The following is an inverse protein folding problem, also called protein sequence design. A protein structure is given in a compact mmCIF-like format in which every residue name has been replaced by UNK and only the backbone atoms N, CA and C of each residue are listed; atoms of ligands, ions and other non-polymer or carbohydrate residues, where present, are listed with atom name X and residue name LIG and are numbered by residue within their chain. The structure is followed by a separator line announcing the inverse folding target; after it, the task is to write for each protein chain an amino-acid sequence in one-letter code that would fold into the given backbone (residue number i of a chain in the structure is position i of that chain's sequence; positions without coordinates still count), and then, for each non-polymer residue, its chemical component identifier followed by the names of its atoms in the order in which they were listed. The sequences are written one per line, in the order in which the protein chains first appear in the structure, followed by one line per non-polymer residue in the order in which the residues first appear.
data_IF_847945847314
#
_entry.id   IF_847945847314
#
_cell.length_a   1.000
_cell.length_b   1.000
_cell.length_c   1.000
_cell.angle_alpha   90.00
_cell.angle_beta   90.00
_cell.angle_gamma   90.00
#
_symmetry.space_group_name_H-M   'P 1'
#
loop_
_entity.id
_entity.type
_entity.pdbx_description
1 polymer ?
#
# COMPACT_ATOMS: atom_id res chain seq x y z
N UNK A 1 13.11 3.88 7.72
CA UNK A 1 13.74 2.43 7.53
C UNK A 1 13.65 1.64 6.19
N UNK A 2 14.27 0.76 5.98
CA UNK A 2 14.29 0.13 4.63
C UNK A 2 12.96 -0.66 4.71
N UNK A 3 12.22 -1.19 3.89
CA UNK A 3 11.42 -2.04 3.45
C UNK A 3 12.29 -3.81 3.69
N UNK A 4 11.89 -4.73 4.14
CA UNK A 4 12.49 -6.12 3.76
C UNK A 4 11.55 -7.15 3.54
N UNK A 5 12.25 -8.04 2.62
CA UNK A 5 11.51 -9.29 2.54
C UNK A 5 11.82 -9.84 2.81
N UNK A 6 11.13 -11.16 3.13
CA UNK A 6 11.22 -12.50 3.94
C UNK A 6 10.73 -13.48 2.83
N UNK A 7 11.23 -14.34 2.28
CA UNK A 7 10.57 -15.24 1.68
C UNK A 7 10.65 -16.52 2.73
N UNK A 8 8.90 -17.15 2.89
CA UNK A 8 9.03 -18.15 4.17
C UNK A 8 8.72 -19.38 2.97
N UNK A 9 8.18 -19.75 1.86
CA UNK A 9 8.18 -21.15 0.92
C UNK A 9 7.59 -20.77 -0.33
N UNK A 10 8.43 -21.51 -1.27
CA UNK A 10 8.12 -21.98 -2.50
C UNK A 10 7.59 -22.97 -2.82
N UNK A 11 6.61 -22.99 -3.69
CA UNK A 11 6.12 -24.10 -4.13
C UNK A 11 6.79 -24.86 -5.05
N UNK A 12 6.54 -26.50 -4.84
CA UNK A 12 7.10 -27.36 -5.62
C UNK A 12 7.07 -27.66 -6.77
N UNK A 13 5.68 -27.10 -7.27
CA UNK A 13 4.96 -27.51 -8.49
C UNK A 13 4.73 -26.16 -9.57
N UNK A 14 4.86 -24.84 -9.21
CA UNK A 14 4.39 -23.76 -9.33
C UNK A 14 5.39 -22.76 -9.18
N UNK A 15 5.74 -21.74 -9.63
CA UNK A 15 6.62 -20.68 -9.15
C UNK A 15 5.76 -19.84 -8.56
N UNK A 16 5.06 -20.26 -7.37
CA UNK A 16 4.06 -19.33 -6.22
C UNK A 16 5.21 -18.97 -5.32
N UNK A 17 5.00 -18.39 -3.89
CA UNK A 17 5.75 -18.00 -3.01
C UNK A 17 5.28 -17.69 -2.19
N UNK A 18 5.39 -17.88 -1.21
CA UNK A 18 4.78 -17.17 -0.03
C UNK A 18 5.89 -16.45 1.02
N UNK A 19 5.59 -15.30 1.24
CA UNK A 19 6.54 -14.01 1.53
C UNK A 19 5.68 -13.47 2.67
N UNK A 20 6.97 -12.28 3.41
CA UNK A 20 6.51 -10.94 4.15
C UNK A 20 7.44 -10.04 3.94
N UNK A 21 6.35 -9.13 3.64
CA UNK A 21 7.36 -7.53 3.39
C UNK A 21 6.87 -7.01 4.70
N UNK A 22 8.21 -6.53 5.34
CA UNK A 22 8.55 -5.86 6.62
C UNK A 22 8.47 -4.51 6.48
N UNK A 23 7.92 -3.45 6.64
CA UNK A 23 8.09 -1.86 6.68
C UNK A 23 7.73 -1.51 8.00
N UNK A 24 7.93 0.06 7.68
CA UNK A 24 8.09 0.39 9.14
C UNK A 24 6.89 0.75 9.61
N UNK A 25 5.62 0.24 8.77
CA UNK A 25 4.21 0.62 9.05
C UNK A 25 3.50 -0.66 9.91
N UNK A 26 4.07 -1.70 9.49
CA UNK A 26 3.56 -3.11 10.33
C UNK A 26 4.51 -4.16 8.71
N UNK A 27 3.51 -5.39 8.73
CA UNK A 27 4.20 -6.76 8.21
C UNK A 27 2.74 -6.73 7.21
N UNK A 28 3.19 -6.87 5.76
CA UNK A 28 2.12 -7.35 4.72
C UNK A 28 2.42 -9.11 4.27
N UNK A 29 1.78 -9.99 4.86
CA UNK A 29 1.49 -11.12 4.13
C UNK A 29 1.20 -11.44 2.62
N UNK A 30 2.48 -11.95 1.89
CA UNK A 30 2.17 -12.20 0.36
C UNK A 30 1.70 -13.50 0.04
N UNK A 31 1.24 -13.66 -1.07
CA UNK A 31 1.08 -12.60 -2.20
C UNK A 31 -0.14 -12.21 -1.66
N UNK A 32 -0.65 -10.95 -1.83
CA UNK A 32 -1.57 -10.09 -1.40
C UNK A 32 -2.28 -8.95 -2.92
N UNK A 33 -3.17 -8.84 -2.89
CA UNK A 33 -3.73 -7.94 -3.50
C UNK A 33 -3.59 -6.40 -3.07
N UNK A 34 -3.27 -5.78 -4.54
CA UNK A 34 -2.66 -3.66 -3.80
C UNK A 34 -4.10 -2.90 -4.23
N UNK A 35 -5.11 -2.68 -4.15
CA UNK A 35 -5.82 -2.12 -4.55
C UNK A 35 -5.84 -0.78 -4.89
N UNK A 36 -6.24 -0.04 -5.90
CA UNK A 36 -5.80 1.02 -6.47
C UNK A 36 -6.09 2.25 -6.02
N UNK A 37 -5.29 3.26 -5.23
CA UNK A 37 -5.59 4.17 -4.52
C UNK A 37 -4.84 5.23 -5.40
N UNK A 38 -5.86 5.83 -6.21
CA UNK A 38 -6.32 7.38 -7.24
C UNK A 38 -6.16 8.59 -6.26
N UNK A 39 -5.61 9.44 -6.42
CA UNK A 39 -5.16 10.58 -5.28
C UNK A 39 -5.86 10.46 -3.82
N UNK A 40 -4.23 9.07 -3.53
CA UNK A 40 -4.37 9.04 -1.51
C UNK A 40 -6.05 8.28 -1.86
N UNK A 41 -6.20 7.56 -2.23
CA UNK A 41 -8.23 6.69 -2.20
C UNK A 41 -8.64 5.64 -3.16
N UNK A 42 -9.22 4.84 -2.27
CA UNK A 42 -9.80 3.92 -3.19
C UNK A 42 -11.06 3.99 -3.65
N UNK A 43 -11.34 4.45 -5.11
CA UNK A 43 -13.16 4.98 -5.45
C UNK A 43 -14.23 3.97 -4.48
N UNK A 44 -14.94 5.04 -4.05
CA UNK A 44 -16.07 4.16 -3.56
C UNK A 44 -15.99 3.66 -2.43
N UNK A 45 -14.46 3.62 -1.71
CA UNK A 45 -13.99 2.85 -0.67
C UNK A 45 -13.29 3.72 0.05
N UNK A 46 -13.76 4.03 1.60
CA UNK A 46 -12.98 4.84 2.34
C UNK A 46 -12.10 4.04 2.96
N UNK A 47 -10.82 4.52 3.65
CA UNK A 47 -9.38 4.17 4.37
C UNK A 47 -10.18 3.08 5.27
N UNK A 48 -11.26 3.10 6.39
CA UNK A 48 -11.51 2.21 7.53
C UNK A 48 -12.22 1.60 6.44
N UNK A 49 -13.20 0.94 5.67
CA UNK A 49 -13.66 0.28 5.24
C UNK A 49 -12.81 -0.64 4.41
N UNK A 50 -11.68 -0.44 4.04
CA UNK A 50 -10.43 -1.45 3.43
C UNK A 50 -9.69 -1.99 4.60
N UNK A 51 -9.41 -1.27 5.99
CA UNK A 51 -8.83 -1.65 6.91
C UNK A 51 -9.67 -2.91 7.37
N UNK A 52 -11.02 -2.49 7.74
CA UNK A 52 -11.97 -3.82 8.09
C UNK A 52 -11.90 -4.89 7.06
N UNK A 53 -12.10 -4.70 5.29
CA UNK A 53 -11.31 -6.25 4.81
C UNK A 53 -10.21 -6.57 5.03
N UNK A 54 -9.30 -6.20 5.47
CA UNK A 54 -8.27 -6.39 6.00
C UNK A 54 -6.92 -6.19 4.82
N UNK A 55 -7.03 -5.21 3.87
CA UNK A 55 -6.03 -4.46 3.36
C UNK A 55 -5.36 -4.11 3.45
N UNK A 56 -3.62 -4.72 3.68
CA UNK A 56 -2.48 -4.48 3.95
C UNK A 56 -1.90 -3.45 3.79
N UNK A 57 -2.00 -3.24 2.02
CA UNK A 57 -1.25 -2.10 1.29
C UNK A 57 -2.41 -1.76 0.28
N UNK A 58 -2.06 -0.51 -0.62
CA UNK A 58 -2.41 0.03 -1.64
C UNK A 58 -1.40 0.67 -2.57
N UNK A 59 -2.06 0.54 -3.56
CA UNK A 59 -1.31 1.06 -5.12
C UNK A 59 -1.69 2.76 -5.09
N UNK A 60 -0.68 3.84 -4.78
CA UNK A 60 -0.62 4.92 -5.37
C UNK A 60 0.48 5.05 -6.81
N UNK A 61 -0.05 6.22 -7.09
CA UNK A 61 0.73 6.76 -8.66
C UNK A 61 1.04 7.91 -8.36
N UNK A 62 2.27 8.12 -8.39
CA UNK A 62 3.13 9.45 -8.21
C UNK A 62 2.37 10.76 -9.55
N UNK A 63 2.31 9.72 -10.50
CA UNK A 63 2.09 11.31 -11.35
C UNK A 63 0.71 11.71 -11.03
N UNK A 64 -0.70 10.82 -11.10
CA UNK A 64 -1.48 11.41 -10.14
C UNK A 64 -1.30 12.36 -9.10
N UNK A 65 -0.98 11.88 -8.34
CA UNK A 65 -1.02 12.51 -6.85
C UNK A 65 -0.07 13.84 -7.34
N UNK A 66 0.82 14.08 -8.10
CA UNK A 66 1.45 15.58 -8.37
C UNK A 66 0.35 16.29 -9.05
N UNK A 67 -0.70 15.59 -10.03
CA UNK A 67 -1.90 16.58 -10.21
C UNK A 67 -2.79 16.79 -9.48
N UNK A 68 -3.17 15.75 -8.73
CA UNK A 68 -4.36 16.29 -7.63
C UNK A 68 -4.33 14.89 -6.47
N UNK A 69 -4.32 15.92 -5.25
CA UNK A 69 -4.40 16.93 -4.78
C UNK A 69 -2.83 18.01 -5.32
N UNK A 70 -1.73 17.56 -5.82
CA UNK A 70 -0.42 18.31 -5.81
C UNK A 70 0.79 17.92 -4.45
N UNK A 71 1.78 18.41 -4.92
CA UNK A 71 2.74 17.95 -3.66
C UNK A 71 2.85 18.94 -2.72
N UNK A 72 2.18 20.19 -3.25
CA UNK A 72 2.41 21.28 -1.72
C UNK A 72 0.99 20.90 -1.04
N UNK A 73 0.08 20.10 -1.17
CA UNK A 73 -0.79 19.80 0.03
C UNK A 73 -0.64 18.79 0.30
N UNK A 74 0.23 17.40 -0.20
CA UNK A 74 0.53 16.70 0.44
C UNK A 74 1.72 17.43 1.59
N UNK A 75 2.40 17.93 1.05
CA UNK A 75 3.63 18.18 2.00
C UNK A 75 3.48 18.92 3.36
N UNK A 76 1.95 19.62 2.90
CA UNK A 76 1.35 20.33 4.25
C UNK A 76 0.70 19.43 4.99
N UNK A 77 0.29 18.18 4.58
CA UNK A 77 -0.41 16.93 5.29
C UNK A 77 0.38 16.59 6.32
N UNK A 78 2.00 16.51 5.95
CA UNK A 78 2.92 15.89 6.35
C UNK A 78 3.53 14.62 5.80
N UNK A 79 3.13 14.55 4.37
CA UNK A 79 3.61 12.85 4.15
C UNK A 79 2.13 12.62 3.59
N UNK A 80 2.53 11.61 2.31
CA UNK A 80 1.34 10.66 1.78
C UNK A 80 0.73 9.64 2.80
N UNK A 81 1.06 9.78 4.16
CA UNK A 81 0.04 8.39 4.74
C UNK A 81 -0.34 9.05 5.61
N UNK A 82 0.10 10.66 5.96
CA UNK A 82 -0.52 11.76 6.82
C UNK A 82 -1.69 11.70 5.68
N UNK A 83 -1.52 12.46 4.61
CA UNK A 83 -2.56 12.89 3.54
C UNK A 83 -3.72 11.99 3.63
N UNK A 84 -3.47 10.39 3.49
CA UNK A 84 -4.48 9.52 3.35
C UNK A 84 -5.05 8.93 4.73
N UNK A 85 -4.43 8.91 5.59
CA UNK A 85 -4.77 8.40 7.07
C UNK A 85 -4.82 7.12 6.89
#
# INVERSE_FOLDING_TARGET
MRAMFELLKTDTHTKARLGRLITARGVVDTPVYMPVGTQGSVKAIDPRELDEMGTQIILGNTYHLNIRPGLDIIRAAGGLHRFIN
#
